data_IF_782107791386
#
_entry.id   IF_782107791386
#
_cell.length_a   1.000
_cell.length_b   1.000
_cell.length_c   1.000
_cell.angle_alpha   90.00
_cell.angle_beta   90.00
_cell.angle_gamma   90.00
#
_symmetry.space_group_name_H-M   'P 1'
#
loop_
_entity.id
_entity.type
_entity.pdbx_description
1 polymer ?
#
# COMPACT_ATOMS: atom_id res chain seq x y z
N UNK A 1 7.85 -29.34 15.07
CA UNK A 1 7.24 -28.58 13.96
C UNK A 1 7.91 -27.20 14.02
N UNK A 2 8.55 -26.78 12.85
CA UNK A 2 8.88 -24.85 13.28
C UNK A 2 8.12 -24.00 13.32
N UNK A 3 8.31 -23.24 13.81
CA UNK A 3 7.58 -21.74 14.30
C UNK A 3 7.23 -21.18 12.96
N UNK A 4 5.69 -20.61 12.98
CA UNK A 4 5.25 -20.09 12.00
C UNK A 4 4.82 -18.75 12.37
N UNK A 5 5.20 -17.31 11.54
CA UNK A 5 5.44 -16.32 12.15
C UNK A 5 4.78 -15.25 10.68
N UNK A 6 3.21 -15.10 10.62
CA UNK A 6 3.06 -14.17 10.09
C UNK A 6 3.42 -12.61 9.68
N UNK A 7 4.00 -11.92 9.18
CA UNK A 7 4.18 -10.84 8.76
C UNK A 7 2.87 -9.74 8.35
N UNK A 8 2.52 -8.88 9.26
CA UNK A 8 1.27 -8.15 8.68
C UNK A 8 1.88 -6.86 8.53
N UNK A 9 1.28 -5.89 8.28
CA UNK A 9 1.47 -4.30 8.05
C UNK A 9 0.61 -3.59 7.04
N UNK A 10 0.20 -2.50 7.04
CA UNK A 10 -0.35 -1.54 6.07
C UNK A 10 0.48 -1.34 4.77
N UNK A 11 -0.14 -1.43 3.69
CA UNK A 11 0.93 -0.98 2.58
C UNK A 11 2.39 -0.08 3.20
N UNK A 12 3.17 0.03 2.21
CA UNK A 12 4.03 0.90 2.42
C UNK A 12 4.90 1.01 4.07
N UNK A 13 4.11 0.86 4.90
CA UNK A 13 4.86 0.52 6.36
C UNK A 13 6.28 -0.44 6.29
N UNK A 14 6.77 -0.63 5.34
CA UNK A 14 8.30 -1.27 5.42
C UNK A 14 8.24 -2.98 5.54
N UNK A 15 7.32 -3.70 5.26
CA UNK A 15 6.68 -4.94 5.20
C UNK A 15 8.26 -5.68 4.79
N UNK A 16 8.17 -5.70 3.11
CA UNK A 16 8.71 -6.21 2.33
C UNK A 16 10.66 -6.11 2.49
N UNK A 17 10.71 -4.74 3.57
CA UNK A 17 12.39 -4.35 3.78
C UNK A 17 12.99 -5.20 4.58
N UNK A 18 11.54 -5.38 6.08
CA UNK A 18 11.90 -6.10 6.95
C UNK A 18 12.18 -7.48 6.80
N UNK A 19 10.77 -7.86 6.02
CA UNK A 19 10.89 -9.51 5.33
C UNK A 19 12.43 -9.91 4.69
N UNK A 20 12.97 -8.96 3.91
CA UNK A 20 14.27 -9.21 2.86
C UNK A 20 15.26 -9.10 4.15
N UNK A 21 15.47 -8.22 5.48
CA UNK A 21 16.54 -8.31 6.27
C UNK A 21 16.24 -9.32 7.20
N UNK A 22 15.28 -9.97 7.46
CA UNK A 22 15.12 -11.66 7.97
C UNK A 22 15.17 -12.62 7.62
N UNK A 23 14.84 -12.94 6.37
CA UNK A 23 14.80 -13.91 5.22
C UNK A 23 15.95 -14.25 4.27
N UNK A 24 16.86 -12.91 3.90
CA UNK A 24 17.61 -12.92 2.85
C UNK A 24 17.52 -13.50 1.42
N UNK A 25 18.25 -14.29 1.31
CA UNK A 25 17.99 -15.28 -0.04
C UNK A 25 17.21 -16.55 -0.19
N UNK A 26 17.04 -17.18 1.19
CA UNK A 26 16.14 -17.97 1.64
C UNK A 26 14.58 -17.55 1.19
N UNK A 27 14.37 -17.51 0.31
CA UNK A 27 12.71 -16.66 0.06
C UNK A 27 12.48 -18.22 -1.25
N UNK A 28 10.70 -18.11 -0.72
CA UNK A 28 10.04 -18.93 -1.99
C UNK A 28 9.25 -17.87 -2.28
N UNK A 29 9.18 -17.67 -3.59
CA UNK A 29 8.02 -16.75 -4.60
C UNK A 29 7.21 -17.72 -5.24
N UNK A 30 5.81 -17.47 -5.14
CA UNK A 30 4.60 -18.18 -5.49
C UNK A 30 3.78 -16.97 -5.73
N UNK A 31 2.54 -17.80 -6.16
CA UNK A 31 0.76 -17.16 -6.34
C UNK A 31 0.06 -18.15 -5.06
N UNK A 32 -0.92 -16.99 -3.84
CA UNK A 32 -1.61 -17.89 -3.33
C UNK A 32 -2.60 -18.95 -4.00
N UNK A 33 -3.56 -20.22 -4.00
CA UNK A 33 -4.07 -20.71 -4.14
C UNK A 33 -5.24 -19.98 -5.08
N UNK A 34 -5.46 -20.44 -5.68
CA UNK A 34 -6.55 -19.92 -7.08
C UNK A 34 -7.04 -18.38 -7.20
N UNK A 35 -5.74 -17.35 -6.49
CA UNK A 35 -6.06 -16.01 -6.96
C UNK A 35 -4.84 -15.52 -7.78
N UNK A 36 -4.10 -14.44 -8.12
CA UNK A 36 -2.79 -13.71 -8.55
C UNK A 36 -2.33 -12.92 -7.62
N UNK A 37 -2.48 -12.92 -6.39
CA UNK A 37 -1.59 -12.44 -5.07
C UNK A 37 -0.49 -13.26 -4.59
N UNK A 38 0.42 -12.61 -4.86
CA UNK A 38 1.92 -13.23 -4.70
C UNK A 38 1.99 -13.45 -3.17
N UNK A 39 2.81 -15.20 -3.11
CA UNK A 39 2.53 -15.65 -1.70
C UNK A 39 4.35 -15.42 -1.41
N UNK A 40 4.57 -15.05 0.17
CA UNK A 40 6.19 -14.94 -0.30
C UNK A 40 6.74 -15.42 0.94
N UNK A 41 7.23 -16.80 1.10
CA UNK A 41 7.74 -17.76 2.76
C UNK A 41 9.33 -17.64 2.48
N UNK A 42 9.70 -17.39 3.57
CA UNK A 42 11.23 -17.68 3.89
C UNK A 42 11.22 -17.90 5.06
N UNK A 43 12.72 -18.49 5.61
CA UNK A 43 13.33 -19.16 6.57
C UNK A 43 13.86 -17.99 7.15
N UNK A 44 13.86 -17.54 8.41
CA UNK A 44 15.07 -16.43 9.10
C UNK A 44 16.42 -16.89 9.13
N UNK A 45 17.01 -15.87 8.88
CA UNK A 45 18.78 -16.28 8.67
C UNK A 45 19.27 -16.81 10.02
N UNK A 46 18.81 -16.32 11.31
CA UNK A 46 19.15 -17.07 12.59
C UNK A 46 18.97 -18.14 13.04
N UNK A 47 17.55 -18.16 12.67
CA UNK A 47 16.94 -19.92 12.96
C UNK A 47 16.28 -20.33 11.82
N UNK A 48 16.72 -21.34 11.42
CA UNK A 48 15.86 -21.54 10.03
C UNK A 48 14.67 -22.95 10.56
N UNK A 49 14.33 -22.99 11.61
CA UNK A 49 13.26 -23.65 11.98
C UNK A 49 11.90 -22.85 12.33
N UNK A 50 12.43 -21.70 12.01
CA UNK A 50 11.33 -20.64 11.59
C UNK A 50 10.92 -20.46 10.49
N UNK A 51 9.77 -20.40 10.19
CA UNK A 51 9.01 -19.89 8.53
C UNK A 51 8.53 -18.44 8.70
N UNK A 52 8.75 -17.40 7.96
CA UNK A 52 8.22 -15.70 8.20
C UNK A 52 7.14 -16.24 6.55
N UNK A 53 6.23 -15.92 7.01
CA UNK A 53 5.08 -15.85 5.79
C UNK A 53 4.77 -13.96 6.22
N UNK A 54 5.00 -13.67 4.49
CA UNK A 54 4.92 -12.50 3.87
C UNK A 54 3.74 -11.95 3.76
N UNK A 55 2.62 -11.75 4.24
CA UNK A 55 1.38 -11.28 4.25
C UNK A 55 1.38 -10.30 3.28
N UNK A 56 0.33 -10.09 2.29
CA UNK A 56 -0.09 -8.93 1.42
C UNK A 56 -0.40 -7.65 2.37
N UNK A 57 0.17 -6.18 1.90
CA UNK A 57 -0.04 -5.37 2.51
C UNK A 57 -1.42 -4.64 2.94
N UNK A 58 -2.00 -4.43 3.73
CA UNK A 58 -3.78 -4.29 4.17
C UNK A 58 -3.91 -3.50 4.54
N UNK A 59 -5.00 -2.81 5.07
CA UNK A 59 -5.46 -2.26 5.70
C UNK A 59 -6.55 -2.41 6.08
N UNK A 60 -6.88 -3.49 6.54
CA UNK A 60 -8.32 -3.97 7.15
C UNK A 60 -8.24 -5.25 7.11
N UNK A 61 -9.09 -6.26 7.78
CA UNK A 61 -9.14 -7.68 7.67
C UNK A 61 -10.85 -7.76 7.28
N UNK A 62 -11.50 -6.72 6.89
CA UNK A 62 -12.46 -6.70 6.12
C UNK A 62 -12.28 -7.25 4.34
N UNK A 63 -12.86 -7.69 3.90
CA UNK A 63 -12.89 -8.91 2.75
C UNK A 63 -13.48 -7.44 1.41
N UNK A 64 -12.79 -6.04 1.29
CA UNK A 64 -12.90 -5.34 0.01
C UNK A 64 -12.21 -5.62 -1.11
N UNK A 65 -11.06 -5.75 -0.87
CA UNK A 65 -9.57 -6.25 -2.18
C UNK A 65 -9.28 -7.85 -1.58
N UNK A 66 -8.69 -8.27 -2.71
CA UNK A 66 -8.34 -9.87 -2.83
C UNK A 66 -7.50 -10.17 -1.81
N UNK A 67 -6.27 -9.29 -1.66
CA UNK A 67 -4.96 -9.32 -0.69
C UNK A 67 -5.70 -9.54 0.69
N UNK A 68 -7.29 -8.39 1.27
CA UNK A 68 -7.15 -8.33 2.53
C UNK A 68 -8.22 -10.26 2.40
N UNK A 69 -8.82 -10.41 1.76
CA UNK A 69 -9.21 -11.78 1.73
C UNK A 69 -8.50 -12.98 1.84
N UNK A 70 -6.82 -12.73 0.98
CA UNK A 70 -6.03 -13.75 0.93
C UNK A 70 -5.69 -13.58 2.26
N UNK A 71 -5.05 -12.55 3.33
CA UNK A 71 -4.35 -12.52 4.54
C UNK A 71 -5.10 -12.83 5.35
N UNK A 72 -6.28 -12.61 5.31
CA UNK A 72 -7.42 -12.76 6.64
C UNK A 72 -7.65 -14.35 6.42
N UNK A 73 -8.04 -14.97 5.74
CA UNK A 73 -8.37 -16.14 5.20
C UNK A 73 -7.25 -17.37 5.77
N UNK A 74 -5.92 -17.02 5.28
CA UNK A 74 -4.46 -17.18 5.93
C UNK A 74 -4.57 -17.23 7.43
N UNK A 75 -4.65 -16.08 7.69
CA UNK A 75 -4.91 -15.91 9.04
C UNK A 75 -5.82 -16.96 9.95
N UNK A 76 -6.69 -16.88 9.88
CA UNK A 76 -8.02 -17.86 10.45
C UNK A 76 -7.53 -18.93 9.70
N UNK A 77 -7.77 -19.40 8.89
CA UNK A 77 -6.89 -21.01 8.62
C UNK A 77 -5.84 -22.16 8.82
N UNK A 78 -4.76 -20.79 8.43
CA UNK A 78 -3.20 -22.20 8.90
C UNK A 78 -2.81 -21.09 10.54
N UNK A 79 -3.27 -20.26 10.86
CA UNK A 79 -3.42 -19.61 12.36
C UNK A 79 -1.75 -20.11 12.81
N UNK A 80 -0.30 -19.18 11.92
CA UNK A 80 0.62 -19.06 12.75
C UNK A 80 0.56 -18.32 14.12
N UNK A 81 2.01 -19.48 14.51
CA UNK A 81 1.87 -19.21 16.23
C UNK A 81 2.11 -17.87 16.57
N UNK A 82 2.61 -16.74 15.58
CA UNK A 82 2.08 -15.20 16.33
C UNK A 82 2.50 -14.42 15.02
N UNK A 83 1.97 -13.50 14.72
CA UNK A 83 1.83 -12.26 14.30
C UNK A 83 2.88 -11.20 14.41
N UNK A 84 3.66 -11.17 13.41
CA UNK A 84 4.57 -9.87 13.61
C UNK A 84 3.88 -8.53 12.82
N UNK A 85 3.65 -7.97 13.16
CA UNK A 85 2.70 -6.34 12.37
C UNK A 85 3.40 -5.27 12.56
N UNK A 86 3.64 -4.64 11.36
CA UNK A 86 4.57 -3.78 11.02
C UNK A 86 3.85 -2.65 10.66
N UNK A 87 4.03 -1.30 11.74
CA UNK A 87 3.30 -0.34 11.91
C UNK A 87 4.34 1.05 11.43
N UNK A 88 3.86 1.85 10.33
CA UNK A 88 4.60 3.06 10.10
C UNK A 88 4.43 4.26 11.67
N UNK A 89 5.15 4.29 12.25
CA UNK A 89 5.39 5.49 13.06
C UNK A 89 5.27 6.50 12.92
N UNK A 90 4.95 7.56 12.06
CA UNK A 90 4.91 8.38 11.12
C UNK A 90 3.19 8.74 10.91
N UNK A 91 2.37 7.66 10.79
CA UNK A 91 1.18 7.32 10.04
C UNK A 91 0.41 6.60 11.24
N UNK A 92 0.81 6.62 12.96
CA UNK A 92 0.48 5.62 13.40
C UNK A 92 -0.80 5.13 13.62
N UNK A 93 -1.77 6.52 13.32
CA UNK A 93 -3.46 5.99 13.39
C UNK A 93 -3.88 5.10 12.72
N UNK A 94 -3.93 5.55 11.88
CA UNK A 94 -3.70 4.58 10.80
C UNK A 94 -3.62 3.53 10.81
N UNK A 95 -2.32 2.97 10.74
CA UNK A 95 -1.94 1.69 10.95
C UNK A 95 -2.81 1.29 12.10
N UNK A 96 -2.95 1.65 13.29
CA UNK A 96 -3.67 1.00 14.49
C UNK A 96 -4.60 0.07 14.34
N UNK A 97 -5.63 0.56 13.23
CA UNK A 97 -6.85 0.13 12.93
C UNK A 97 -6.73 -1.26 12.23
N UNK A 98 -5.49 -1.67 11.51
CA UNK A 98 -5.29 -3.23 10.92
C UNK A 98 -4.66 -4.13 12.88
N UNK A 99 -4.06 -2.83 13.54
CA UNK A 99 -3.74 -3.38 14.96
C UNK A 99 -4.79 -4.33 15.52
N UNK A 100 -5.41 -3.50 16.06
CA UNK A 100 -6.47 -3.80 16.52
C UNK A 100 -7.40 -4.83 16.12
N UNK A 101 -7.66 -4.94 14.54
CA UNK A 101 -8.57 -6.53 13.92
C UNK A 101 -6.97 -7.50 14.38
N UNK A 102 -6.11 -7.49 14.40
CA UNK A 102 -5.09 -8.50 14.32
C UNK A 102 -5.11 -8.88 16.43
N UNK A 103 -5.38 -8.26 16.58
CA UNK A 103 -5.31 -8.34 18.08
C UNK A 103 -6.49 -9.66 18.38
N UNK A 104 -7.59 -8.61 17.96
CA UNK A 104 -8.82 -9.86 17.99
C UNK A 104 -9.05 -10.87 17.31
N UNK A 105 -7.94 -11.47 16.71
CA UNK A 105 -8.00 -12.74 16.28
C UNK A 105 -7.36 -13.65 17.22
N UNK A 106 -7.36 -13.59 18.57
CA UNK A 106 -6.64 -14.05 19.44
C UNK A 106 -5.79 -15.18 19.46
N UNK A 107 -4.89 -14.55 18.33
CA UNK A 107 -3.05 -14.89 17.86
C UNK A 107 -2.14 -13.97 18.51
N UNK A 108 -0.86 -14.62 19.04
CA UNK A 108 0.22 -13.46 19.58
C UNK A 108 0.50 -12.33 18.98
N UNK A 109 0.36 -11.19 18.92
CA UNK A 109 0.50 -9.98 18.31
C UNK A 109 2.08 -9.45 19.39
N UNK A 110 3.34 -9.38 17.87
CA UNK A 110 4.19 -8.50 18.46
C UNK A 110 4.18 -7.44 17.65
N UNK A 111 3.82 -6.03 17.81
CA UNK A 111 4.06 -4.50 17.38
C UNK A 111 5.38 -4.21 16.66
N UNK A 112 5.52 -3.75 15.74
CA UNK A 112 6.73 -3.60 15.49
C UNK A 112 6.63 -1.74 15.01
N UNK A 113 7.09 -1.11 15.55
CA UNK A 113 7.03 0.34 15.05
C UNK A 113 7.80 0.86 14.15
N UNK A 114 8.01 1.13 12.89
CA UNK A 114 8.94 1.58 11.73
C UNK A 114 8.89 2.76 11.32
N UNK A 115 10.28 2.71 10.93
CA UNK A 115 10.32 4.49 10.24
C UNK A 115 10.93 5.54 11.98
N UNK A 116 11.25 4.89 13.14
CA UNK A 116 11.58 5.67 14.20
C UNK A 116 12.30 6.75 13.97
N UNK A 117 13.69 6.42 13.11
CA UNK A 117 14.86 7.74 12.52
C UNK A 117 13.88 8.82 11.83
N UNK A 118 12.39 8.69 10.99
CA UNK A 118 12.10 9.20 10.11
C UNK A 118 11.14 10.32 12.02
N UNK A 119 10.07 9.81 12.49
CA UNK A 119 10.04 9.63 13.88
C UNK A 119 10.42 10.88 15.08
N UNK A 120 11.71 10.41 15.03
CA UNK A 120 12.89 10.93 15.89
C UNK A 120 13.29 12.29 15.02
N UNK A 121 13.42 12.41 14.21
CA UNK A 121 14.00 13.22 12.61
C UNK A 121 12.88 14.29 12.93
N UNK A 122 11.66 14.38 13.28
CA UNK A 122 10.66 15.20 13.23
C UNK A 122 10.58 15.55 14.76
N UNK A 123 11.37 15.28 15.28
CA UNK A 123 10.68 15.26 17.31
C UNK A 123 9.62 14.80 17.38
N UNK A 124 8.79 14.14 16.96
CA UNK A 124 8.14 13.57 17.43
C UNK A 124 8.50 12.27 18.46
N UNK A 125 7.34 11.93 19.37
CA UNK A 125 7.72 10.95 20.70
C UNK A 125 6.47 10.40 20.84
N UNK A 126 6.88 8.82 20.54
CA UNK A 126 6.03 7.39 20.98
C UNK A 126 6.31 7.20 22.12
N UNK A 127 5.71 7.17 23.17
CA UNK A 127 5.33 6.30 24.23
C UNK A 127 5.42 4.63 24.15
N UNK A 128 6.06 3.83 23.71
CA UNK A 128 5.90 2.44 23.75
C UNK A 128 5.66 1.56 24.78
N UNK A 129 5.73 2.57 25.94
CA UNK A 129 5.55 1.62 27.60
C UNK A 129 4.15 1.85 27.50
N UNK A 130 3.02 2.82 27.49
CA UNK A 130 1.40 3.07 27.53
C UNK A 130 0.94 2.42 26.17
N UNK A 131 1.80 2.37 25.43
CA UNK A 131 1.25 2.02 24.04
C UNK A 131 0.73 0.38 24.30
N UNK A 132 2.17 -0.38 24.95
CA UNK A 132 2.14 -1.55 24.78
C UNK A 132 1.26 -2.21 25.85
N UNK A 133 0.96 -1.51 27.21
CA UNK A 133 -0.35 -0.89 28.12
C UNK A 133 -1.61 -1.34 28.07
N UNK A 134 -1.98 -0.02 26.73
CA UNK A 134 -3.06 -0.11 26.05
C UNK A 134 -3.66 -1.30 24.95
N UNK A 135 -2.43 -1.45 23.92
CA UNK A 135 -3.11 -2.69 23.28
C UNK A 135 -2.80 -3.93 23.44
N UNK A 136 -2.36 -4.19 25.36
CA UNK A 136 -2.13 -5.50 25.44
C UNK A 136 -1.31 -5.95 24.77
N UNK A 137 -0.31 -5.44 24.31
CA UNK A 137 0.27 -6.93 23.36
C UNK A 137 2.10 -5.91 23.54
N UNK A 138 3.19 -6.69 22.96
CA UNK A 138 4.52 -6.41 23.05
C UNK A 138 4.31 -5.24 21.75
N UNK A 139 5.41 -4.59 22.23
CA UNK A 139 5.50 -3.01 21.25
C UNK A 139 6.96 -2.69 21.41
N UNK A 140 8.04 -3.30 19.86
CA UNK A 140 9.34 -2.76 19.64
C UNK A 140 9.26 -1.76 18.40
N UNK A 141 10.55 -0.76 18.80
CA UNK A 141 11.13 0.07 17.70
C UNK A 141 11.71 0.16 17.02
N UNK A 142 11.51 -0.02 15.30
CA UNK A 142 12.44 -0.67 14.44
C UNK A 142 12.59 0.31 13.54
N UNK A 143 13.85 0.13 12.64
CA UNK A 143 14.05 1.07 11.32
C UNK A 143 14.66 -0.10 10.45
N UNK A 144 13.42 -0.41 9.83
CA UNK A 144 13.75 -1.38 8.74
C UNK A 144 14.52 -1.24 7.52
N UNK A 145 14.73 0.17 7.21
CA UNK A 145 16.12 0.68 6.20
C UNK A 145 17.06 0.89 6.98
N UNK A 146 17.49 0.82 8.63
CA UNK A 146 19.15 1.20 8.76
C UNK A 146 19.18 -0.91 9.52
N UNK A 147 18.18 -1.21 9.39
CA UNK A 147 18.51 -2.34 9.79
C UNK A 147 18.61 -2.75 11.40
N UNK A 148 18.11 -1.55 12.00
CA UNK A 148 17.64 -0.93 13.72
C UNK A 148 16.97 -2.09 14.52
N UNK A 149 16.62 -3.11 15.38
CA UNK A 149 15.90 -3.66 15.89
C UNK A 149 15.32 -4.88 15.50
N UNK A 150 15.53 -4.98 14.52
CA UNK A 150 14.97 -5.69 13.33
C UNK A 150 14.96 -7.64 13.72
N UNK A 151 16.27 -7.98 14.29
CA UNK A 151 16.70 -9.28 15.09
C UNK A 151 15.83 -9.24 16.61
N UNK A 152 15.76 -8.16 17.25
CA UNK A 152 15.07 -8.27 18.55
C UNK A 152 13.03 -8.19 18.76
N UNK A 153 12.67 -7.40 17.44
CA UNK A 153 11.38 -8.16 16.96
C UNK A 153 10.80 -9.38 16.76
N UNK A 154 11.59 -9.66 15.59
CA UNK A 154 11.62 -11.65 15.11
C UNK A 154 11.85 -12.29 16.38
N UNK A 155 12.96 -11.79 17.31
CA UNK A 155 13.19 -12.87 18.42
C UNK A 155 11.96 -13.04 19.36
N UNK A 156 11.11 -11.84 19.93
CA UNK A 156 10.63 -11.55 20.52
C UNK A 156 8.72 -12.02 19.62
N UNK A 157 8.77 -12.07 18.97
CA UNK A 157 7.62 -13.06 18.00
C UNK A 157 8.02 -14.48 18.19
N UNK A 158 9.14 -15.02 18.08
CA UNK A 158 9.40 -16.06 18.29
C UNK A 158 9.15 -16.96 19.56
N UNK A 159 9.99 -15.52 20.76
CA UNK A 159 9.50 -16.22 22.36
C UNK A 159 7.52 -16.02 22.43
N UNK A 160 6.91 -15.48 21.73
CA UNK A 160 5.68 -15.04 22.16
C UNK A 160 4.83 -15.92 21.17
N UNK A 161 5.41 -16.81 20.38
CA UNK A 161 4.54 -18.22 19.54
C UNK A 161 3.98 -19.25 20.34
N UNK A 162 3.21 -19.62 19.91
CA UNK A 162 2.40 -20.59 20.72
C UNK A 162 2.29 -20.01 22.54
N UNK A 163 2.31 -19.41 22.63
CA UNK A 163 1.63 -19.02 23.98
C UNK A 163 0.45 -18.68 23.92
N UNK A 164 -0.71 -18.55 24.57
CA UNK A 164 -2.13 -18.54 24.81
C UNK A 164 -1.83 -16.92 24.43
N UNK A 165 -2.55 -16.33 23.67
CA UNK A 165 -2.75 -14.81 23.25
C UNK A 165 -3.60 -14.17 24.48
N UNK A 166 -3.54 -13.32 25.87
CA UNK A 166 -3.83 -13.38 26.93
C UNK A 166 -4.95 -12.78 26.90
N UNK A 167 -5.90 -13.45 27.41
CA UNK A 167 -7.44 -12.33 27.39
C UNK A 167 -7.84 -11.07 27.43
N UNK A 168 -6.55 -10.48 28.45
CA UNK A 168 -6.47 -8.97 28.70
C UNK A 168 -6.26 -8.39 27.62
N UNK A 169 -5.88 -8.63 26.63
CA UNK A 169 -5.52 -8.60 25.39
C UNK A 169 -6.55 -7.28 24.55
N UNK A 170 -7.67 -7.68 24.52
CA UNK A 170 -8.25 -7.75 23.84
C UNK A 170 -9.26 -6.04 24.32
N UNK A 171 -9.05 -4.63 23.29
CA UNK A 171 -9.90 -3.66 23.68
C UNK A 171 -11.16 -3.78 23.71
N UNK A 172 -11.94 -3.50 24.96
CA UNK A 172 -12.91 -3.04 25.33
C UNK A 172 -13.95 -1.74 24.50
N UNK A 173 -14.82 -2.58 23.78
CA UNK A 173 -15.77 -1.33 23.33
C UNK A 173 -16.73 -0.44 24.09
N UNK A 174 -17.35 0.17 23.74
CA UNK A 174 -18.60 0.61 24.76
C UNK A 174 -19.54 -0.07 25.37
N UNK A 175 -19.73 -0.27 26.91
CA UNK A 175 -20.57 -0.95 27.27
C UNK A 175 -21.91 -1.65 26.42
N UNK A 176 -22.38 -0.56 26.20
CA UNK A 176 -24.00 -1.11 25.23
C UNK A 176 -23.37 -2.42 23.96
N UNK A 177 -22.14 -1.88 23.19
CA UNK A 177 -21.82 -2.50 22.02
C UNK A 177 -21.11 -4.02 22.96
N UNK A 178 -20.66 -3.97 23.89
CA UNK A 178 -20.22 -5.22 24.76
C UNK A 178 -21.17 -6.00 24.99
N UNK A 179 -22.33 -5.72 25.44
CA UNK A 179 -23.78 -6.41 25.66
C UNK A 179 -23.84 -6.99 24.34
N UNK A 180 -24.18 -6.79 23.38
CA UNK A 180 -24.53 -7.20 22.32
C UNK A 180 -23.41 -8.22 21.32
N UNK A 181 -22.25 -7.91 21.83
CA UNK A 181 -21.29 -8.75 21.42
C UNK A 181 -21.66 -10.30 22.58
N UNK A 182 -21.24 -10.07 23.48
CA UNK A 182 -21.33 -10.75 24.19
C UNK A 182 -22.92 -11.63 24.54
N UNK A 183 -23.70 -11.32 23.73
CA UNK A 183 -25.05 -12.21 23.69
C UNK A 183 -24.72 -12.86 22.02
N UNK A 184 -24.30 -12.63 21.49
CA UNK A 184 -24.01 -13.12 19.57
C UNK A 184 -22.39 -14.36 20.12
N UNK A 185 -21.93 -14.04 20.76
CA UNK A 185 -20.42 -14.58 21.28
C UNK A 185 -21.21 -16.03 22.14
N UNK A 186 -22.49 -16.13 22.85
CA UNK A 186 -23.20 -16.46 23.65
C UNK A 186 -23.64 -17.52 22.10
N UNK A 187 -24.39 -16.91 21.20
CA UNK A 187 -25.06 -17.95 20.42
C UNK A 187 -23.86 -18.62 19.33
N UNK A 188 -22.34 -18.48 19.29
CA UNK A 188 -21.74 -19.40 18.44
C UNK A 188 -21.46 -20.84 19.46
N UNK A 189 -21.44 -21.50 18.65
CA UNK A 189 -21.21 -23.00 18.91
C UNK A 189 -19.76 -22.98 19.38
N UNK A 190 -19.75 -24.50 20.22
CA UNK A 190 -18.70 -25.17 20.60
C UNK A 190 -17.41 -25.63 19.20
N UNK A 191 -18.06 -25.20 18.45
CA UNK A 191 -17.23 -25.61 16.97
C UNK A 191 -16.21 -24.65 17.12
N UNK A 192 -15.98 -23.60 17.52
CA UNK A 192 -15.27 -22.22 17.65
C UNK A 192 -14.54 -21.98 19.07
N UNK A 193 -13.27 -21.95 18.77
CA UNK A 193 -12.62 -22.32 20.09
C UNK A 193 -12.59 -20.27 20.65
N UNK A 194 -12.50 -20.56 21.91
CA UNK A 194 -12.57 -19.44 22.68
C UNK A 194 -12.92 -18.53 22.68
N UNK A 195 -10.36 -18.59 22.33
CA UNK A 195 -9.68 -17.47 21.61
C UNK A 195 -10.14 -17.01 20.22
N UNK A 196 -11.35 -17.34 19.62
CA UNK A 196 -11.97 -16.84 18.20
C UNK A 196 -13.16 -16.37 18.18
N UNK A 197 -13.91 -16.58 19.56
CA UNK A 197 -15.72 -16.46 19.49
C UNK A 197 -15.24 -14.66 19.53
N UNK A 198 -14.74 -13.76 19.97
CA UNK A 198 -14.51 -12.42 20.00
C UNK A 198 -14.43 -11.84 18.60
N UNK A 199 -13.99 -12.74 17.50
CA UNK A 199 -13.34 -12.15 15.89
C UNK A 199 -14.81 -12.77 15.42
N UNK A 200 -15.43 -13.75 15.77
CA UNK A 200 -16.54 -14.15 14.88
C UNK A 200 -17.87 -13.59 15.43
N UNK A 201 -17.59 -13.28 16.59
CA UNK A 201 -19.10 -12.08 17.18
C UNK A 201 -18.91 -10.84 16.72
N UNK A 202 -18.00 -10.24 16.66
CA UNK A 202 -17.96 -8.79 15.65
C UNK A 202 -18.11 -9.34 14.40
N UNK A 203 -17.43 -9.89 13.66
CA UNK A 203 -17.61 -10.48 12.11
C UNK A 203 -19.40 -10.38 11.63
N UNK A 204 -19.88 -11.17 12.91
CA UNK A 204 -21.09 -11.42 12.45
C UNK A 204 -21.93 -10.46 12.93
N UNK A 205 -21.90 -8.85 13.27
CA UNK A 205 -22.00 -8.20 14.12
C UNK A 205 -21.97 -7.22 12.83
N UNK A 206 -21.04 -6.85 12.13
CA UNK A 206 -20.54 -6.63 11.17
C UNK A 206 -21.34 -6.88 9.48
N UNK A 207 -22.25 -8.13 9.81
CA UNK A 207 -22.60 -9.09 8.61
C UNK A 207 -21.77 -9.58 7.59
N UNK A 208 -20.38 -9.74 7.93
CA UNK A 208 -19.36 -10.06 7.10
C UNK A 208 -20.21 -11.62 6.41
N UNK A 209 -20.62 -11.38 5.57
CA UNK A 209 -21.19 -12.70 4.82
C UNK A 209 -20.38 -13.96 4.08
N UNK A 210 -18.76 -13.98 3.91
CA UNK A 210 -17.69 -14.32 4.04
C UNK A 210 -17.90 -15.05 5.30
N UNK A 211 -17.41 -14.78 6.40
CA UNK A 211 -17.45 -15.35 7.45
C UNK A 211 -18.90 -16.26 7.90
N UNK A 212 -19.81 -15.76 7.23
CA UNK A 212 -21.09 -16.30 7.77
C UNK A 212 -21.26 -17.60 6.74
N UNK A 213 -20.59 -17.50 5.47
CA UNK A 213 -20.46 -18.98 4.79
C UNK A 213 -19.09 -19.73 4.88
N UNK A 214 -18.24 -19.23 5.50
CA UNK A 214 -17.44 -20.04 6.37
C UNK A 214 -17.84 -20.99 6.87
N UNK A 215 -18.63 -20.23 7.70
CA UNK A 215 -19.49 -21.57 8.88
C UNK A 215 -20.39 -22.50 8.84
N UNK A 216 -19.96 -23.52 9.16
CA UNK A 216 -20.66 -24.67 9.08
C UNK A 216 -22.40 -24.75 9.45
N UNK A 217 -22.52 -24.01 10.91
CA UNK A 217 -23.54 -23.73 11.45
C UNK A 217 -23.48 -22.24 12.19
N UNK A 218 -23.71 -21.24 11.57
CA UNK A 218 -23.73 -19.57 11.32
C UNK A 218 -25.13 -19.49 12.18
N UNK A 219 -25.07 -19.01 13.52
CA UNK A 219 -26.01 -18.55 14.40
C UNK A 219 -26.99 -17.57 13.82
N UNK A 220 -28.08 -17.59 13.56
CA UNK A 220 -28.69 -16.29 13.02
C UNK A 220 -28.55 -15.32 14.59
N UNK A 221 -28.40 -13.55 14.31
CA UNK A 221 -27.72 -12.99 15.28
C UNK A 221 -28.64 -11.65 14.71
N UNK A 222 -29.19 -11.72 13.95
CA UNK A 222 -29.99 -10.57 13.05
C UNK A 222 -31.03 -9.82 14.03
N UNK A 223 -31.58 -10.59 14.71
CA UNK A 223 -32.19 -9.97 15.95
C UNK A 223 -31.70 -9.02 16.92
N UNK A 224 -30.49 -9.17 17.31
CA UNK A 224 -29.53 -8.96 18.22
C UNK A 224 -29.40 -7.41 17.23
N UNK A 225 -28.22 -7.35 16.01
CA UNK A 225 -28.01 -6.53 15.35
C UNK A 225 -29.22 -5.87 14.82
N UNK A 226 -30.42 -5.68 14.65
CA UNK A 226 -31.37 -5.00 14.50
C UNK A 226 -31.74 -4.16 15.81
N UNK A 227 -31.71 -4.78 17.10
CA UNK A 227 -32.17 -4.01 18.21
C UNK A 227 -30.82 -2.66 18.72
N UNK A 228 -29.44 -3.15 18.37
CA UNK A 228 -28.21 -2.49 18.41
C UNK A 228 -27.94 -1.23 17.35
N UNK A 229 -28.66 -1.93 15.93
CA UNK A 229 -28.93 -0.59 14.99
C UNK A 229 -30.30 0.33 15.06
N UNK A 230 -31.12 0.17 16.19
CA UNK A 230 -32.17 1.01 15.91
C UNK A 230 -31.46 1.63 17.31
N UNK A 231 -31.02 1.03 18.82
CA UNK A 231 -30.37 2.09 19.97
C UNK A 231 -29.48 2.81 19.59
N UNK A 232 -28.74 2.77 18.69
CA UNK A 232 -27.57 3.54 18.04
C UNK A 232 -28.20 4.39 17.22
N UNK A 233 -28.97 4.48 16.57
CA UNK A 233 -29.48 4.81 15.23
C UNK A 233 -28.30 4.99 14.09
N UNK A 234 -27.47 3.89 14.02
CA UNK A 234 -26.54 3.74 13.26
C UNK A 234 -26.22 2.11 12.50
N UNK A 235 -25.51 2.03 11.32
CA UNK A 235 -25.50 0.77 10.73
C UNK A 235 -24.51 0.15 11.56
N UNK A 236 -24.74 -1.24 11.68
CA UNK A 236 -23.52 -2.14 12.68
C UNK A 236 -22.31 -2.09 11.91
N UNK A 237 -21.66 -2.01 10.79
CA UNK A 237 -20.52 -1.85 10.65
C UNK A 237 -20.00 -0.56 11.24
N UNK A 238 -20.71 0.29 10.96
CA UNK A 238 -20.11 1.95 11.25
C UNK A 238 -20.53 1.94 12.62
N UNK A 239 -21.11 1.35 13.52
CA UNK A 239 -20.80 0.99 14.79
C UNK A 239 -19.18 0.89 15.18
N UNK A 240 -18.80 -0.92 15.22
CA UNK A 240 -17.91 -1.06 15.47
C UNK A 240 -16.76 -0.46 14.68
N UNK A 241 -16.56 0.42 13.63
CA UNK A 241 -15.84 1.35 13.21
C UNK A 241 -15.44 2.06 13.95
N UNK A 242 -16.79 3.15 14.42
CA UNK A 242 -16.55 4.24 15.10
C UNK A 242 -16.02 3.76 16.68
N UNK A 243 -16.32 2.71 17.63
CA UNK A 243 -15.76 2.26 18.30
C UNK A 243 -14.36 1.93 18.62
N UNK A 244 -13.65 1.35 16.93
CA UNK A 244 -12.43 0.75 16.72
C UNK A 244 -11.80 2.61 16.78
N UNK A 245 -12.07 3.38 15.98
CA UNK A 245 -11.62 4.66 16.21
C UNK A 245 -11.69 5.46 17.14
N UNK A 246 -12.56 5.46 18.05
CA UNK A 246 -12.47 6.57 19.19
C UNK A 246 -11.71 5.34 20.31
N UNK A 247 -11.19 3.98 20.54
CA UNK A 247 -10.30 3.41 21.26
C UNK A 247 -8.85 3.79 20.96
N UNK A 248 -8.59 3.58 19.50
CA UNK A 248 -7.40 4.51 19.03
C UNK A 248 -7.40 5.87 18.98
N UNK A 249 -8.50 6.92 19.00
CA UNK A 249 -8.06 8.35 19.18
C UNK A 249 -7.75 8.39 20.32
N UNK A 250 -8.23 7.72 21.66
CA UNK A 250 -7.81 7.31 23.07
C UNK A 250 -6.38 7.18 23.24
N UNK A 251 -5.67 6.27 22.65
CA UNK A 251 -4.61 5.75 23.11
C UNK A 251 -3.62 6.98 22.31
N UNK A 252 -3.78 7.61 20.82
CA UNK A 252 -2.63 8.64 20.27
C UNK A 252 -2.82 9.62 21.11
N UNK A 253 -4.41 9.71 21.68
CA UNK A 253 -4.42 11.00 22.47
C UNK A 253 -2.82 11.19 23.65
N UNK A 254 -2.83 9.68 24.04
CA UNK A 254 -2.06 9.55 25.61
C UNK A 254 -0.77 9.02 24.94
N UNK A 255 -0.57 8.32 24.15
CA UNK A 255 1.17 8.01 23.69
C UNK A 255 1.81 8.48 22.74
N UNK A 256 1.21 9.39 21.59
CA UNK A 256 1.79 10.20 20.50
C UNK A 256 1.89 11.59 21.14
N UNK A 257 3.31 12.79 20.83
CA UNK A 257 3.31 13.51 21.19
C UNK A 257 3.78 14.25 19.70
N UNK A 258 3.24 14.65 19.49
CA UNK A 258 3.33 15.31 17.94
C UNK A 258 4.33 17.02 18.43
N UNK A 259 5.45 16.82 18.06
CA UNK A 259 6.06 18.01 17.94
C UNK A 259 5.40 19.09 16.67
N UNK A 260 4.72 20.37 17.82
CA UNK A 260 4.34 21.75 16.74
C UNK A 260 4.73 22.46 16.26
N UNK A 261 6.14 22.37 16.43
CA UNK A 261 6.98 23.13 16.03
C UNK A 261 7.87 22.46 14.26
N UNK A 262 6.75 21.66 13.57
CA UNK A 262 7.28 21.46 12.83
C UNK A 262 8.06 22.30 11.60
N UNK A 263 9.11 22.80 11.53
CA UNK A 263 9.50 23.79 10.73
C UNK A 263 8.64 22.73 9.19
N UNK A 264 7.95 23.39 8.29
CA UNK A 264 7.63 23.01 7.29
C UNK A 264 9.08 22.64 5.98
N UNK A 265 8.75 21.56 5.94
CA UNK A 265 9.93 21.32 5.42
C UNK A 265 10.00 21.55 3.92
N UNK A 266 11.54 21.97 3.03
CA UNK A 266 11.27 22.87 1.36
C UNK A 266 10.08 22.10 0.88
N UNK A 267 10.12 20.80 0.50
CA UNK A 267 8.87 20.12 0.23
C UNK A 267 7.30 21.04 0.27
N UNK A 268 7.35 20.88 1.39
CA UNK A 268 5.78 21.42 2.19
C UNK A 268 5.80 22.95 2.02
N UNK A 269 6.67 23.82 1.61
CA UNK A 269 6.78 25.37 1.18
C UNK A 269 6.46 25.64 0.12
N UNK A 270 7.51 24.58 -1.03
CA UNK A 270 7.00 24.48 -2.00
C UNK A 270 5.89 24.09 -2.71
N UNK A 271 4.89 23.01 -1.81
CA UNK A 271 3.72 22.50 -2.14
C UNK A 271 2.51 23.36 -1.40
N UNK A 272 2.55 24.27 -0.73
CA UNK A 272 2.12 25.27 -0.36
C UNK A 272 2.18 26.69 -1.21
N UNK A 273 3.08 26.63 -2.02
CA UNK A 273 3.12 27.55 -3.46
C UNK A 273 2.36 27.17 -4.34
N UNK A 274 2.62 25.93 -4.88
CA UNK A 274 2.24 25.27 -5.98
C UNK A 274 0.98 25.15 -5.90
N UNK A 275 0.10 24.65 -4.91
CA UNK A 275 -1.13 24.45 -4.32
C UNK A 275 -2.08 25.71 -4.05
N UNK A 276 -1.55 26.67 -3.91
CA UNK A 276 -2.34 27.75 -3.69
C UNK A 276 -3.43 28.48 -4.68
N UNK A 277 -4.57 28.27 -4.39
CA UNK A 277 -5.30 28.91 -5.30
C UNK A 277 -5.18 29.82 -6.46
N UNK A 278 -4.40 31.10 -6.16
CA UNK A 278 -4.27 32.24 -7.03
C UNK A 278 -3.04 31.88 -7.64
N UNK A 279 -1.83 31.25 -7.02
CA UNK A 279 -1.01 31.20 -7.78
C UNK A 279 -0.49 29.71 -8.64
N UNK A 280 -1.64 28.79 -8.26
CA UNK A 280 -1.62 27.71 -9.70
C UNK A 280 -1.45 27.72 -10.76
N UNK A 281 -2.57 28.81 -11.01
CA UNK A 281 -2.58 28.70 -12.39
C UNK A 281 -1.67 29.52 -13.24
N UNK A 282 -1.29 30.50 -12.93
CA UNK A 282 0.00 30.66 -13.61
C UNK A 282 1.37 30.22 -12.89
N UNK A 283 1.60 29.56 -12.19
CA UNK A 283 2.62 28.39 -12.66
C UNK A 283 2.90 27.48 -13.20
N UNK A 284 1.33 26.69 -13.31
CA UNK A 284 1.13 25.61 -14.19
C UNK A 284 1.03 26.59 -15.63
N UNK A 285 0.42 27.65 -16.24
CA UNK A 285 1.09 28.61 -17.29
C UNK A 285 2.22 28.66 -17.64
N UNK A 286 2.88 29.10 -16.51
CA UNK A 286 4.52 29.33 -16.83
C UNK A 286 5.25 27.76 -16.92
N UNK A 287 4.38 26.46 -16.64
CA UNK A 287 5.09 25.23 -16.47
C UNK A 287 5.21 24.52 -17.80
N UNK A 288 3.55 24.87 -18.31
CA UNK A 288 3.41 24.48 -19.87
C UNK A 288 3.85 25.40 -20.74
N UNK A 289 3.92 26.47 -20.57
CA UNK A 289 5.23 27.42 -21.50
C UNK A 289 6.32 26.84 -21.89
N UNK A 290 6.74 26.70 -20.85
CA UNK A 290 8.35 25.90 -20.55
C UNK A 290 8.13 24.72 -21.39
N UNK A 291 7.38 23.97 -21.12
CA UNK A 291 7.54 22.59 -21.86
C UNK A 291 7.35 22.36 -22.73
N UNK A 292 6.19 23.52 -23.65
CA UNK A 292 5.87 24.08 -24.82
C UNK A 292 7.35 24.39 -25.63
N UNK A 293 7.77 25.59 -24.89
CA UNK A 293 9.04 26.14 -25.39
C UNK A 293 10.55 24.95 -25.98
N UNK A 294 10.75 24.23 -24.60
CA UNK A 294 11.96 23.50 -24.73
C UNK A 294 11.08 22.13 -25.96
N UNK A 295 10.15 22.05 -26.14
CA UNK A 295 9.71 20.74 -26.61
C UNK A 295 9.50 21.09 -27.93
N UNK A 296 9.38 22.59 -28.87
CA UNK A 296 9.06 23.03 -30.02
C UNK A 296 10.11 23.87 -30.41
N UNK A 297 10.94 24.65 -29.63
CA UNK A 297 12.15 25.73 -30.00
C UNK A 297 12.90 25.47 -30.11
N UNK A 298 13.78 24.28 -29.01
CA UNK A 298 14.87 23.81 -28.84
C UNK A 298 15.35 22.62 -28.80
N UNK A 299 14.85 21.38 -28.27
CA UNK A 299 15.18 20.21 -28.25
C UNK A 299 14.38 19.23 -30.16
N UNK A 300 13.16 19.99 -29.74
CA UNK A 300 12.57 19.23 -30.81
C UNK A 300 12.84 19.98 -32.32
N UNK A 301 13.36 21.30 -32.09
CA UNK A 301 13.39 21.97 -33.72
C UNK A 301 15.28 21.02 -33.57
N UNK A 302 15.61 21.06 -32.90
CA UNK A 302 17.13 20.31 -33.49
C UNK A 302 16.83 18.92 -33.81
N UNK A 303 15.89 18.37 -33.70
CA UNK A 303 15.80 17.03 -33.82
C UNK A 303 14.83 16.91 -35.41
N UNK A 304 13.64 18.00 -36.03
CA UNK A 304 13.03 17.88 -36.82
C UNK A 304 14.14 18.57 -37.75
N UNK A 305 15.57 19.55 -37.56
CA UNK A 305 16.22 19.85 -38.76
C UNK A 305 17.34 18.37 -38.95
N UNK A 306 17.98 17.96 -38.15
CA UNK A 306 17.78 16.98 -38.44
C UNK A 306 17.85 15.59 -39.31
N UNK A 307 16.36 15.65 -38.68
CA UNK A 307 15.44 14.47 -39.75
C UNK A 307 15.37 14.77 -41.06
N UNK A 308 15.05 16.18 -41.44
CA UNK A 308 14.69 16.70 -42.45
C UNK A 308 16.16 16.89 -43.25
N UNK A 309 17.02 17.63 -42.69
CA UNK A 309 18.24 18.16 -43.51
C UNK A 309 18.68 17.14 -43.80
N UNK A 310 19.16 16.11 -42.65
CA UNK A 310 20.55 14.84 -42.80
C UNK A 310 19.73 13.36 -42.84
N UNK A 311 18.62 13.18 -42.39
CA UNK A 311 18.16 11.96 -42.82
C UNK A 311 17.42 11.75 -44.10
N UNK A 312 16.63 12.73 -44.11
CA UNK A 312 15.54 12.82 -45.62
C UNK A 312 16.61 13.76 -46.74
N UNK A 313 17.05 14.83 -46.50
CA UNK A 313 17.83 15.35 -47.32
C UNK A 313 19.42 14.83 -47.99
N UNK A 314 19.93 14.41 -46.74
CA UNK A 314 21.24 13.83 -47.40
C UNK A 314 21.20 12.32 -47.45
N UNK A 315 20.59 11.03 -47.16
CA UNK A 315 20.73 9.91 -47.21
C UNK A 315 19.78 9.37 -47.66
N UNK A 316 18.85 9.62 -47.41
CA UNK A 316 17.33 9.30 -48.72
C UNK A 316 17.17 9.59 -49.71
N UNK A 317 16.74 10.74 -49.81
CA UNK A 317 16.34 11.13 -51.15
C UNK A 317 17.90 11.17 -52.11
N UNK A 318 19.15 11.36 -51.84
CA UNK A 318 19.91 10.86 -52.87
C UNK A 318 19.87 9.62 -53.53
N UNK A 319 20.03 8.57 -52.29
CA UNK A 319 20.21 7.49 -52.44
C UNK A 319 19.00 6.86 -53.58
N UNK A 320 17.66 7.44 -52.99
CA UNK A 320 16.57 6.61 -54.19
C UNK A 320 16.87 7.65 -55.20
N UNK A 321 17.36 8.56 -55.32
CA UNK A 321 17.53 8.93 -57.08
C UNK A 321 18.45 8.11 -57.35
N UNK A 322 19.86 7.83 -57.08
CA UNK A 322 20.79 7.54 -57.68
C UNK A 322 20.24 5.71 -57.88
N UNK A 323 19.40 5.16 -56.87
CA UNK A 323 18.45 3.87 -57.23
C UNK A 323 18.08 3.79 -58.41
N UNK A 324 17.18 5.05 -58.65
CA UNK A 324 15.94 4.56 -59.77
C UNK A 324 16.61 5.40 -61.00
N UNK A 325 17.65 5.97 -60.79
CA UNK A 325 18.87 6.46 -61.91
C UNK A 325 19.39 4.95 -62.27
N UNK A 326 20.11 4.35 -61.85
CA UNK A 326 20.54 3.03 -62.25
C UNK A 326 19.82 1.84 -62.62
N UNK A 327 18.76 1.90 -62.32
CA UNK A 327 17.38 0.96 -62.81
C UNK A 327 17.40 1.18 -64.56
N UNK A 328 17.18 3.01 -64.74
CA UNK A 328 17.05 3.39 -65.84
C UNK A 328 15.55 3.84 -65.91
N UNK A 329 15.19 4.03 -65.20
CA UNK A 329 13.73 4.80 -65.00
C UNK A 329 13.93 5.94 -65.52
N UNK A 330 12.09 6.38 -66.07
CA UNK A 330 12.22 7.94 -66.64
C UNK A 330 12.09 9.06 -65.82
N UNK A 331 12.64 10.14 -66.31
CA UNK A 331 12.86 11.17 -65.39
C UNK A 331 11.87 10.98 -64.66
N UNK A 332 10.55 11.85 -65.02
CA UNK A 332 9.09 11.96 -64.82
C UNK A 332 9.05 11.24 -63.67
N UNK A 333 9.30 9.93 -64.08
CA UNK A 333 8.37 8.62 -62.64
C UNK A 333 9.98 8.93 -61.60
N UNK A 334 11.14 9.11 -61.69
CA UNK A 334 12.27 9.68 -60.54
C UNK A 334 11.38 10.99 -60.18
N UNK A 335 11.06 11.63 -60.62
CA UNK A 335 10.72 12.87 -59.98
C UNK A 335 9.05 12.66 -59.41
N UNK A 336 8.70 11.95 -59.88
CA UNK A 336 7.17 11.82 -59.16
C UNK A 336 7.05 11.16 -57.70
N UNK A 337 8.28 9.73 -57.55
CA UNK A 337 8.35 9.30 -56.53
C UNK A 337 9.15 9.46 -55.61
N UNK A 338 10.33 10.35 -56.02
CA UNK A 338 11.42 10.95 -55.15
C UNK A 338 10.62 12.26 -54.96
N UNK A 339 10.28 13.04 -55.38
CA UNK A 339 10.01 14.50 -55.20
C UNK A 339 8.45 14.63 -54.31
N UNK A 340 7.94 13.57 -55.19
CA UNK A 340 6.06 13.34 -54.78
C UNK A 340 5.93 12.98 -53.58
N UNK A 341 6.71 11.54 -53.71
CA UNK A 341 6.05 10.71 -52.35
C UNK A 341 6.86 10.89 -51.12
N UNK A 342 8.12 10.46 -51.34
CA UNK A 342 9.49 10.28 -50.51
C UNK A 342 9.92 11.87 -49.82
N UNK A 343 10.12 12.92 -50.71
CA UNK A 343 9.73 14.42 -50.01
C UNK A 343 8.71 13.92 -48.88
N UNK A 344 7.14 13.87 -49.38
CA UNK A 344 5.84 14.20 -49.03
C UNK A 344 5.98 13.58 -47.67
N UNK A 345 6.28 12.43 -47.77
CA UNK A 345 6.55 11.47 -46.23
C UNK A 345 7.49 12.42 -45.34
N UNK A 346 8.00 12.19 -45.75
CA UNK A 346 9.93 13.34 -45.15
C UNK A 346 9.14 14.18 -44.67
N UNK A 347 8.31 15.63 -44.97
CA UNK A 347 7.50 16.22 -44.34
C UNK A 347 6.72 16.34 -43.49
N UNK A 348 6.21 14.74 -43.85
CA UNK A 348 5.27 14.41 -42.67
C UNK A 348 6.05 13.99 -41.09
N UNK A 349 6.90 13.33 -41.29
CA UNK A 349 8.00 12.45 -40.57
C UNK A 349 8.88 13.52 -39.67
N UNK A 350 9.16 14.48 -40.39
CA UNK A 350 10.22 15.86 -39.80
C UNK A 350 9.46 16.27 -38.52
N UNK A 351 7.78 15.98 -38.58
CA UNK A 351 7.18 16.97 -37.20
C UNK A 351 7.26 15.72 -36.01
N UNK A 352 7.78 14.94 -36.61
CA UNK A 352 7.17 12.92 -35.29
C UNK A 352 8.27 13.46 -34.40
N UNK A 353 9.42 13.82 -34.59
CA UNK A 353 10.12 13.91 -33.23
C UNK A 353 10.20 15.24 -32.05
N UNK A 354 9.40 15.96 -32.55
CA UNK A 354 9.01 17.16 -31.90
C UNK A 354 8.27 16.76 -31.08
N UNK A 355 6.90 16.13 -31.36
CA UNK A 355 5.81 15.23 -31.07
C UNK A 355 5.91 14.94 -30.17
N UNK A 356 7.23 13.87 -30.36
CA UNK A 356 7.95 12.67 -29.40
C UNK A 356 7.86 13.28 -28.28
N UNK A 357 9.13 14.47 -28.03
CA UNK A 357 9.29 14.90 -26.87
C UNK A 357 8.66 15.55 -26.25
N UNK A 358 7.42 15.67 -26.85
CA UNK A 358 6.26 17.04 -26.15
C UNK A 358 5.46 15.88 -25.48
N UNK A 359 4.95 14.47 -26.11
CA UNK A 359 4.78 13.64 -25.43
C UNK A 359 4.92 13.06 -24.18
N UNK A 360 6.50 12.88 -24.21
CA UNK A 360 7.16 12.34 -23.21
C UNK A 360 7.18 13.19 -21.90
N UNK A 361 7.15 14.61 -22.00
CA UNK A 361 6.62 15.72 -21.15
C UNK A 361 5.76 15.87 -20.56
N UNK A 362 4.53 15.29 -21.33
CA UNK A 362 3.37 15.86 -20.68
C UNK A 362 2.71 14.04 -20.32
N UNK A 363 3.62 12.82 -20.87
CA UNK A 363 3.42 11.57 -19.65
C UNK A 363 4.43 11.86 -18.77
N UNK A 364 4.82 12.21 -18.51
CA UNK A 364 5.97 12.34 -16.71
C UNK A 364 4.86 12.85 -16.27
N UNK A 365 4.01 13.68 -16.70
CA UNK A 365 3.59 14.99 -15.63
C UNK A 365 2.17 13.93 -15.36
N UNK A 366 1.44 13.02 -16.04
CA UNK A 366 0.82 12.18 -15.69
C UNK A 366 1.04 11.02 -14.99
N UNK A 367 1.91 10.90 -15.08
CA UNK A 367 2.74 9.42 -13.63
C UNK A 367 2.77 10.09 -12.48
N UNK A 368 2.64 11.53 -12.46
CA UNK A 368 2.92 12.01 -10.89
C UNK A 368 1.60 12.37 -10.43
N UNK A 369 0.70 12.46 -11.23
CA UNK A 369 -1.03 12.90 -10.85
C UNK A 369 -1.58 11.18 -10.46
N UNK A 370 -1.54 10.47 -11.33
CA UNK A 370 -1.88 9.28 -10.80
C UNK A 370 -1.22 8.60 -9.67
N UNK A 371 0.18 8.65 -9.16
CA UNK A 371 0.77 8.37 -7.81
C UNK A 371 -0.28 9.16 -6.63
N UNK A 372 -0.44 10.33 -6.76
CA UNK A 372 -1.08 11.26 -5.78
C UNK A 372 -2.47 11.03 -5.60
N UNK A 373 -3.49 10.84 -6.46
CA UNK A 373 -4.28 9.79 -6.58
C UNK A 373 -5.01 8.69 -5.69
N UNK A 374 -4.19 7.59 -6.17
CA UNK A 374 -3.93 6.31 -5.04
C UNK A 374 -3.54 6.72 -3.64
N UNK A 375 -3.20 7.64 -3.39
CA UNK A 375 -2.82 7.91 -2.00
C UNK A 375 -3.54 8.68 -1.06
N UNK A 376 -4.67 9.31 -1.72
CA UNK A 376 -6.21 10.02 -1.02
C UNK A 376 -7.19 9.47 -0.86
N UNK A 377 -7.17 8.27 -1.36
CA UNK A 377 -8.31 7.19 -0.94
C UNK A 377 -8.08 5.92 0.06
#
# INVERSE_FOLDING_TARGET
MGVKIALAGNPNSGKTTLFNALTGSNQFVGNWPGVTVEKKEGKWKEDKEVVIMDLPGIYSLSPYTLEEVVARNYLITERPDAILNIVDGTNLERNLYLTTQLLELGIPVVMAINMMDIVRKNGDEINTKKLAEKLGCEVVTISALKGDGIKDAASRAVKHAGQKAGQESVHEFAPEVENYLNEIEGRLGYEIPEEQKRFYAIKLFERDDKIKDAMKNAPDVEDIIARAEKEMDDDAESIITNERYSFIGSIIGDCLKKNKTQELTTSDKIDRIVTNRWLALPIFAAVMWLVYYVSVTTVGSILTDWTNDTLFGEWIIPAAQSFFEGIGCADWLTGLIVDGVISGVGAVLGFVPQMLVLFIFLRSEERRVGKECRSRW
#
